data_IF_751398329795
#
_entry.id   IF_751398329795
#
_cell.length_a   1.000
_cell.length_b   1.000
_cell.length_c   1.000
_cell.angle_alpha   90.00
_cell.angle_beta   90.00
_cell.angle_gamma   90.00
#
_symmetry.space_group_name_H-M   'P 1'
#
loop_
_entity.id
_entity.type
_entity.pdbx_description
1 polymer ?
#
# COMPACT_ATOMS: atom_id res chain seq x y z
N UNK A 1 -0.16 14.13 -9.12
CA UNK A 1 0.08 12.83 -8.31
C UNK A 1 1.31 13.04 -7.00
N UNK A 2 0.66 13.01 -5.95
CA UNK A 2 1.78 13.36 -4.99
C UNK A 2 2.33 12.10 -4.54
N UNK A 3 3.67 11.98 -4.64
CA UNK A 3 4.24 10.98 -4.28
C UNK A 3 4.40 10.29 -2.58
N UNK A 4 4.38 9.25 -2.16
CA UNK A 4 4.86 9.08 -1.01
C UNK A 4 5.59 7.79 -0.27
N UNK A 5 6.10 7.81 0.51
CA UNK A 5 7.64 6.43 0.46
C UNK A 5 7.55 6.20 1.24
N UNK A 6 7.65 5.13 1.59
CA UNK A 6 7.21 3.93 2.33
C UNK A 6 9.03 3.82 2.90
N UNK A 7 9.41 4.53 3.84
CA UNK A 7 10.93 4.50 4.23
C UNK A 7 11.23 3.01 4.82
N UNK A 8 12.33 2.30 5.06
CA UNK A 8 12.49 1.34 5.67
C UNK A 8 13.39 1.70 7.68
N UNK A 9 13.29 2.99 7.47
CA UNK A 9 13.53 3.73 9.32
C UNK A 9 13.83 5.00 9.44
N UNK A 10 13.80 5.50 10.42
CA UNK A 10 14.11 6.72 10.74
C UNK A 10 15.03 7.48 10.95
N UNK A 11 16.29 7.68 9.74
CA UNK A 11 17.46 7.87 9.69
C UNK A 11 17.11 9.58 8.77
N UNK A 12 18.67 10.30 9.48
CA UNK A 12 18.69 11.63 8.61
C UNK A 12 18.66 11.10 6.84
N UNK A 13 19.27 10.57 6.36
CA UNK A 13 19.67 10.08 5.24
C UNK A 13 18.38 9.46 4.39
N UNK A 14 18.00 8.37 4.89
CA UNK A 14 16.54 8.05 4.34
C UNK A 14 15.49 9.10 4.15
N UNK A 15 15.04 10.31 5.27
CA UNK A 15 14.06 10.86 5.16
C UNK A 15 14.59 12.18 4.64
N UNK A 16 15.81 12.30 4.71
CA UNK A 16 15.95 13.47 3.97
C UNK A 16 16.54 13.04 2.30
N UNK A 17 16.32 11.87 2.20
CA UNK A 17 17.03 10.98 0.46
C UNK A 17 15.06 11.27 -0.12
N UNK A 18 14.41 10.66 0.73
CA UNK A 18 12.75 11.13 0.03
C UNK A 18 12.07 11.79 -0.19
N UNK A 19 12.69 12.67 0.55
CA UNK A 19 11.96 14.18 0.19
C UNK A 19 12.45 15.22 -0.22
N UNK A 20 13.73 14.81 -0.88
CA UNK A 20 14.77 15.83 -1.17
C UNK A 20 14.29 15.33 -3.02
N UNK A 21 13.87 13.55 -3.30
CA UNK A 21 13.59 13.16 -4.68
C UNK A 21 12.04 14.05 -4.89
N UNK A 22 11.42 14.51 -4.20
CA UNK A 22 9.87 15.18 -4.44
C UNK A 22 8.72 14.12 -3.91
N UNK A 23 8.94 13.69 -2.58
CA UNK A 23 8.12 12.58 -1.97
C UNK A 23 7.54 13.79 -0.93
N UNK A 24 5.70 13.69 -1.31
CA UNK A 24 5.23 14.80 -0.52
C UNK A 24 4.88 14.06 1.28
N UNK A 25 5.08 12.76 1.11
CA UNK A 25 5.25 12.46 2.19
C UNK A 25 6.20 11.58 2.23
N UNK A 26 6.05 10.58 3.53
CA UNK A 26 7.05 9.28 4.08
C UNK A 26 5.77 8.96 4.97
N UNK A 27 6.11 7.44 5.47
CA UNK A 27 5.49 6.49 6.13
C UNK A 27 6.66 5.55 6.55
N UNK A 28 6.82 5.55 7.52
CA UNK A 28 7.51 4.72 8.62
C UNK A 28 6.54 3.18 9.25
N UNK A 29 7.28 2.32 8.67
CA UNK A 29 6.67 0.84 9.18
C UNK A 29 7.25 0.86 10.64
N UNK A 30 6.39 -0.17 11.63
CA UNK A 30 7.01 -0.41 12.63
C UNK A 30 6.89 0.99 13.87
N UNK A 31 6.22 1.48 13.88
CA UNK A 31 6.38 2.86 15.06
C UNK A 31 5.13 2.21 16.27
N UNK A 32 6.21 1.88 17.06
CA UNK A 32 5.52 1.39 18.53
C UNK A 32 5.46 2.36 19.85
N UNK A 33 6.04 3.75 19.41
CA UNK A 33 5.96 4.68 20.59
C UNK A 33 6.22 6.24 19.88
N UNK A 34 6.07 6.81 20.88
CA UNK A 34 5.75 8.31 20.83
C UNK A 34 7.36 8.71 20.18
N UNK A 35 8.77 8.37 20.78
CA UNK A 35 9.85 8.34 20.29
C UNK A 35 10.15 8.64 19.28
N UNK A 36 9.54 7.39 18.36
CA UNK A 36 9.68 7.17 17.68
C UNK A 36 8.91 7.64 16.22
N UNK A 37 7.98 8.37 16.35
CA UNK A 37 7.10 8.96 15.90
C UNK A 37 7.66 10.35 15.74
N UNK A 38 7.93 10.93 17.24
CA UNK A 38 8.85 12.30 17.02
C UNK A 38 10.37 12.49 16.30
N UNK A 39 11.12 11.43 16.04
CA UNK A 39 12.09 11.54 15.32
C UNK A 39 11.64 11.74 13.97
N UNK A 40 10.81 10.79 13.66
CA UNK A 40 10.06 10.88 12.02
C UNK A 40 9.87 11.99 12.17
N UNK A 41 8.95 12.88 12.92
CA UNK A 41 8.34 14.37 12.60
C UNK A 41 9.68 15.36 12.38
N UNK A 42 10.04 15.20 13.46
CA UNK A 42 11.43 16.04 13.54
C UNK A 42 12.45 16.06 12.55
N UNK A 43 12.81 14.78 11.78
CA UNK A 43 13.71 14.65 10.59
C UNK A 43 13.17 15.29 9.69
N UNK A 44 12.00 15.28 9.07
CA UNK A 44 11.01 15.60 7.97
C UNK A 44 10.61 17.22 7.62
N UNK A 45 11.07 17.92 8.58
CA UNK A 45 10.79 19.44 8.82
C UNK A 45 12.23 20.07 8.91
N UNK A 46 12.24 21.45 8.42
CA UNK A 46 12.96 22.49 8.71
C UNK A 46 12.46 23.16 9.89
N UNK A 47 14.18 23.56 10.91
CA UNK A 47 13.56 24.74 11.56
C UNK A 47 13.05 25.88 11.67
N UNK A 48 11.94 26.34 12.74
CA UNK A 48 12.48 25.61 14.09
C UNK A 48 11.50 23.95 14.51
N UNK A 49 10.82 24.25 13.62
CA UNK A 49 9.72 22.69 13.51
C UNK A 49 10.55 20.94 13.26
N UNK A 50 11.55 21.12 12.76
CA UNK A 50 12.52 20.27 12.88
C UNK A 50 13.88 20.29 12.86
N UNK A 51 14.69 19.29 12.37
CA UNK A 51 16.25 19.59 12.27
C UNK A 51 16.72 18.73 10.69
N UNK A 52 15.87 18.39 9.86
CA UNK A 52 15.69 18.72 8.56
C UNK A 52 16.86 18.68 7.73
N UNK A 53 18.00 18.24 7.09
CA UNK A 53 19.28 18.67 6.18
C UNK A 53 18.90 19.70 5.33
N UNK A 54 19.57 20.48 5.16
CA UNK A 54 19.45 21.28 3.58
C UNK A 54 19.77 20.72 3.03
N UNK A 55 18.92 20.59 1.83
CA UNK A 55 18.89 20.07 0.49
C UNK A 55 19.57 21.25 -0.85
N UNK A 56 21.28 21.22 -0.99
CA UNK A 56 21.46 22.69 -1.86
C UNK A 56 20.84 22.59 -3.72
N UNK A 57 20.89 20.80 -3.85
CA UNK A 57 20.54 20.00 -5.02
C UNK A 57 18.96 20.45 -5.62
N UNK A 58 18.35 20.48 -4.30
CA UNK A 58 16.57 20.48 -5.04
C UNK A 58 16.70 22.07 -5.24
N UNK A 59 17.43 23.08 -4.64
CA UNK A 59 17.04 24.35 -4.84
C UNK A 59 17.54 24.95 -5.97
N UNK A 60 18.05 23.99 -7.24
CA UNK A 60 18.88 24.60 -8.27
C UNK A 60 17.49 24.56 -9.46
N UNK A 61 17.33 25.73 -9.80
CA UNK A 61 16.29 26.15 -11.25
C UNK A 61 15.22 26.83 -10.37
N UNK A 62 15.04 28.62 -10.98
CA UNK A 62 13.99 29.01 -10.28
C UNK A 62 12.57 28.93 -9.87
N UNK A 63 12.15 27.94 -10.49
CA UNK A 63 10.77 27.47 -10.22
C UNK A 63 10.65 26.38 -8.76
N UNK A 64 11.79 26.00 -8.01
CA UNK A 64 11.82 25.31 -7.04
C UNK A 64 11.37 27.13 -5.68
N UNK A 65 11.19 27.91 -5.57
CA UNK A 65 11.62 29.05 -5.70
C UNK A 65 10.53 29.83 -5.27
N UNK A 66 9.32 29.42 -6.21
CA UNK A 66 7.76 29.84 -6.32
C UNK A 66 7.29 29.43 -5.19
N UNK A 67 7.09 30.83 -3.99
CA UNK A 67 5.96 30.59 -3.27
C UNK A 67 5.48 30.91 -2.69
N UNK A 68 4.28 31.00 -1.96
CA UNK A 68 3.33 32.49 -1.71
C UNK A 68 3.73 33.23 -1.27
N UNK A 69 3.14 34.71 -1.45
CA UNK A 69 3.93 36.00 -0.66
C UNK A 69 4.01 35.60 0.89
N UNK A 70 5.20 36.15 1.04
CA UNK A 70 5.78 36.06 2.47
C UNK A 70 5.74 34.62 2.90
N UNK A 71 6.54 33.72 2.47
CA UNK A 71 6.51 32.69 2.50
C UNK A 71 8.45 32.31 1.83
N UNK A 72 8.80 31.09 2.94
CA UNK A 72 10.07 31.06 2.16
C UNK A 72 9.91 29.21 1.53
N UNK A 73 10.47 28.63 0.75
CA UNK A 73 10.44 27.63 0.32
C UNK A 73 10.22 26.47 1.62
N UNK A 74 11.09 26.96 2.41
CA UNK A 74 11.04 26.01 3.64
C UNK A 74 9.71 25.67 4.19
N UNK A 75 8.85 27.29 4.41
CA UNK A 75 8.14 27.28 5.46
C UNK A 75 6.55 26.28 3.97
N UNK A 76 6.48 26.46 2.76
CA UNK A 76 5.75 25.48 2.43
C UNK A 76 6.24 24.49 2.30
N UNK A 77 7.42 23.84 1.91
CA UNK A 77 7.96 22.43 2.26
C UNK A 77 7.65 21.76 3.64
N UNK A 78 7.64 22.46 5.46
CA UNK A 78 6.95 21.92 6.23
C UNK A 78 5.90 22.46 6.30
N UNK A 79 4.91 22.82 5.46
CA UNK A 79 3.57 22.97 5.92
C UNK A 79 2.69 21.87 4.81
N UNK A 80 3.28 21.52 3.94
CA UNK A 80 2.86 20.36 2.60
C UNK A 80 3.33 18.85 2.83
N UNK A 81 4.44 18.78 3.73
CA UNK A 81 5.37 17.49 4.28
C UNK A 81 4.18 16.72 5.13
N UNK A 82 3.61 15.24 4.24
CA UNK A 82 2.70 14.62 5.33
C UNK A 82 3.61 13.23 5.59
N UNK A 83 3.40 13.14 7.26
CA UNK A 83 4.34 12.16 7.97
C UNK A 83 3.17 11.32 8.50
N UNK A 84 3.39 10.03 8.38
CA UNK A 84 2.66 8.43 8.42
C UNK A 84 3.06 7.68 9.16
N UNK A 85 3.06 7.05 10.25
CA UNK A 85 3.32 6.62 11.46
C UNK A 85 2.31 5.40 10.78
N UNK A 86 3.08 3.84 10.45
CA UNK A 86 2.29 2.84 10.46
C UNK A 86 2.73 1.74 11.47
N UNK A 87 0.65 1.54 12.20
CA UNK A 87 1.15 0.74 13.21
C UNK A 87 0.53 -0.51 12.88
N UNK A 88 1.38 -1.45 12.95
CA UNK A 88 1.62 -2.99 12.40
C UNK A 88 1.96 -3.79 13.17
N UNK A 89 1.84 -3.22 14.88
CA UNK A 89 2.25 -4.36 16.27
C UNK A 89 1.79 -4.07 17.43
N UNK A 90 1.41 -4.85 17.94
CA UNK A 90 0.61 -4.67 19.04
C UNK A 90 0.84 -3.81 19.85
N UNK A 91 2.38 -3.33 19.78
CA UNK A 91 2.88 -2.05 20.76
C UNK A 91 2.58 -0.95 20.50
N UNK A 92 2.38 -0.46 18.83
CA UNK A 92 2.24 0.70 18.43
C UNK A 92 0.69 0.60 18.44
N UNK A 93 0.00 -0.28 18.85
CA UNK A 93 -1.83 -0.62 19.03
C UNK A 93 -2.12 0.21 20.53
N UNK A 94 -1.36 -0.60 21.46
CA UNK A 94 -1.23 0.20 23.06
C UNK A 94 -0.86 1.22 23.14
N UNK A 95 0.38 1.98 22.31
CA UNK A 95 0.91 3.42 22.22
C UNK A 95 0.31 4.62 21.05
N UNK A 96 -0.98 4.17 20.60
CA UNK A 96 -1.36 4.75 19.64
C UNK A 96 -1.97 5.85 20.16
N UNK A 97 -2.36 6.23 20.75
CA UNK A 97 -2.61 7.65 21.79
C UNK A 97 -1.16 8.60 21.99
N UNK A 98 -0.44 8.22 22.61
CA UNK A 98 0.85 8.89 22.51
C UNK A 98 1.70 8.75 21.33
N UNK A 99 1.30 8.31 20.55
CA UNK A 99 1.89 8.36 18.62
C UNK A 99 0.86 9.27 17.91
N UNK A 100 -0.37 10.04 17.97
CA UNK A 100 -0.98 10.19 17.68
C UNK A 100 -1.08 11.98 18.45
N UNK A 101 -0.27 11.68 19.41
CA UNK A 101 -0.10 13.12 20.13
C UNK A 101 1.09 13.86 19.64
N UNK A 102 2.02 13.79 19.02
CA UNK A 102 3.52 13.72 18.17
C UNK A 102 3.28 14.52 17.29
N UNK A 103 3.64 15.85 17.77
CA UNK A 103 3.27 17.29 16.67
C UNK A 103 3.96 17.34 15.65
N UNK A 104 3.59 17.03 14.47
CA UNK A 104 3.74 16.86 12.96
C UNK A 104 3.45 15.43 12.47
N UNK A 105 3.03 14.40 13.30
CA UNK A 105 2.22 13.40 12.50
C UNK A 105 1.14 13.46 12.39
N UNK A 106 0.90 13.42 10.74
CA UNK A 106 -0.27 13.64 9.84
C UNK A 106 -1.29 12.80 9.37
N UNK A 107 -1.02 11.31 9.66
CA UNK A 107 -1.82 10.53 9.67
C UNK A 107 -1.39 9.28 10.41
N UNK A 108 -2.00 8.37 10.30
CA UNK A 108 -2.11 6.56 10.50
C UNK A 108 -2.21 5.88 9.50
N UNK A 109 -0.90 4.66 9.08
CA UNK A 109 -1.51 3.66 7.84
C UNK A 109 -1.59 2.52 8.94
N UNK A 110 -2.24 1.70 8.82
CA UNK A 110 -2.49 0.64 9.55
C UNK A 110 -2.13 -0.37 8.42
N UNK A 111 -1.07 -1.57 8.88
CA UNK A 111 -0.37 -2.45 8.23
C UNK A 111 -1.52 -3.73 8.63
N UNK A 112 -2.10 -3.91 7.95
CA UNK A 112 -2.88 -5.20 8.72
C UNK A 112 -2.44 -6.62 8.96
N UNK A 113 -1.43 -6.63 7.29
CA UNK A 113 -0.78 -7.87 7.43
C UNK A 113 -0.49 -8.17 9.11
N UNK A 114 0.96 -7.48 8.74
CA UNK A 114 1.84 -7.44 10.23
C UNK A 114 0.91 -7.12 11.43
N UNK A 115 0.08 -6.80 11.44
CA UNK A 115 -0.46 -6.73 12.73
C UNK A 115 -1.10 -7.83 13.46
N UNK A 116 -1.57 -8.81 12.44
CA UNK A 116 -2.28 -9.89 12.44
C UNK A 116 -1.45 -11.08 13.01
N UNK A 117 -0.18 -10.71 12.44
CA UNK A 117 0.62 -11.59 12.97
C UNK A 117 1.38 -11.34 14.05
N UNK A 118 1.44 -9.84 14.63
CA UNK A 118 2.03 -8.95 15.74
C UNK A 118 0.89 -10.00 16.77
N UNK A 119 -0.56 -9.72 16.46
CA UNK A 119 -1.30 -10.29 17.29
C UNK A 119 -1.51 -12.19 17.51
N UNK A 120 -0.83 -13.11 17.02
CA UNK A 120 -0.92 -13.98 17.17
C UNK A 120 -1.86 -14.64 15.94
N UNK A 121 -2.33 -13.91 14.98
CA UNK A 121 -3.49 -14.67 14.11
C UNK A 121 -2.53 -15.56 13.00
N UNK A 122 -3.38 -16.10 12.23
CA UNK A 122 -2.67 -16.89 10.83
C UNK A 122 -2.30 -15.90 9.96
N UNK A 123 -1.17 -16.16 9.39
CA UNK A 123 -0.44 -15.14 8.51
C UNK A 123 -1.11 -15.63 6.79
N UNK A 124 -0.78 -14.56 6.08
CA UNK A 124 -1.52 -15.08 4.24
C UNK A 124 -3.22 -13.95 4.32
N UNK A 125 -3.67 -13.53 5.80
CA UNK A 125 -4.63 -12.64 5.41
C UNK A 125 -4.72 -11.13 5.80
N UNK A 126 -5.36 -10.02 5.56
CA UNK A 126 -4.98 -8.80 5.50
C UNK A 126 -6.72 -8.61 6.13
N UNK A 127 -7.75 -9.43 6.73
CA UNK A 127 -9.06 -8.69 7.25
C UNK A 127 -8.75 -10.20 7.95
N UNK A 128 -10.09 -9.87 9.01
CA UNK A 128 -10.71 -10.74 9.46
C UNK A 128 -11.95 -10.69 10.95
N UNK A 129 -12.30 -11.09 11.19
CA UNK A 129 -13.41 -10.96 12.60
C UNK A 129 -13.13 -11.49 13.74
N UNK A 130 -11.84 -11.96 13.69
CA UNK A 130 -11.22 -12.08 14.78
C UNK A 130 -11.43 -10.80 16.05
N UNK A 131 -12.05 -11.41 17.28
CA UNK A 131 -12.48 -10.54 18.17
C UNK A 131 -10.94 -9.22 18.31
N UNK A 132 -9.90 -10.07 18.82
CA UNK A 132 -8.41 -9.65 19.25
C UNK A 132 -8.17 -8.02 17.95
N UNK A 133 -8.51 -9.03 16.71
CA UNK A 133 -8.65 -7.88 15.63
C UNK A 133 -9.23 -6.85 15.42
N UNK A 134 -10.66 -6.85 15.53
CA UNK A 134 -11.66 -5.88 15.27
C UNK A 134 -11.39 -5.11 16.40
N UNK A 135 -10.91 -5.77 18.02
CA UNK A 135 -10.63 -4.40 18.83
C UNK A 135 -9.68 -3.56 18.20
N UNK A 136 -8.49 -4.36 18.05
CA UNK A 136 -7.02 -3.35 17.55
C UNK A 136 -7.78 -2.49 16.46
N UNK A 137 -8.61 -2.89 15.30
CA UNK A 137 -8.70 -1.81 14.57
C UNK A 137 -9.88 -0.71 15.08
N UNK A 138 -10.54 -1.37 16.05
CA UNK A 138 -11.58 -0.28 16.83
C UNK A 138 -10.74 0.79 17.83
N UNK A 139 -10.07 0.35 18.56
CA UNK A 139 -8.65 1.09 19.13
C UNK A 139 -8.14 2.12 18.26
N UNK A 140 -7.33 1.64 17.61
CA UNK A 140 -6.93 2.71 16.50
C UNK A 140 -7.51 3.58 15.98
N UNK A 141 -8.88 3.41 15.54
CA UNK A 141 -10.58 4.19 14.89
C UNK A 141 -10.78 5.00 16.53
N UNK A 142 -10.66 4.64 17.66
CA UNK A 142 -11.68 5.70 18.62
C UNK A 142 -11.01 6.41 18.87
N UNK A 143 -9.66 6.66 19.38
CA UNK A 143 -8.10 7.55 18.94
C UNK A 143 -8.17 8.50 17.98
N UNK A 144 -7.82 8.12 16.68
CA UNK A 144 -7.81 8.72 15.77
C UNK A 144 -9.04 9.83 15.23
N UNK A 145 -9.64 9.12 15.42
CA UNK A 145 -11.42 10.05 15.17
C UNK A 145 -11.40 11.07 16.30
N UNK A 146 -11.29 10.52 17.47
CA UNK A 146 -10.89 11.82 18.37
C UNK A 146 -10.41 12.97 18.55
N UNK A 147 -9.54 12.68 17.79
CA UNK A 147 -7.59 13.41 17.37
C UNK A 147 -8.39 14.28 15.66
N UNK A 148 -9.00 13.80 14.77
CA UNK A 148 -8.91 14.29 13.78
C UNK A 148 -7.93 13.50 12.58
N UNK A 149 -7.25 12.55 13.12
CA UNK A 149 -6.15 12.02 12.23
C UNK A 149 -6.62 10.97 11.60
N UNK A 150 -6.05 11.63 10.00
CA UNK A 150 -6.55 10.42 8.96
C UNK A 150 -5.94 8.88 9.38
N UNK A 151 -6.57 7.98 8.90
CA UNK A 151 -6.10 6.60 8.75
C UNK A 151 -5.89 6.20 7.29
N UNK A 152 -5.22 5.55 7.25
CA UNK A 152 -5.00 5.06 5.89
C UNK A 152 -4.72 3.75 5.60
N UNK A 153 -4.69 2.78 4.77
CA UNK A 153 -4.39 1.17 4.72
C UNK A 153 -5.01 0.59 3.54
N UNK A 154 -4.59 -1.04 3.37
CA UNK A 154 -4.69 -1.86 2.52
C UNK A 154 -6.43 -2.20 2.20
N UNK A 155 -7.08 -1.80 0.74
CA UNK A 155 -8.25 -2.06 0.87
C UNK A 155 -8.39 -2.61 -0.92
N UNK A 156 -7.91 -3.92 -0.67
CA UNK A 156 -7.82 -4.70 -2.20
C UNK A 156 -8.88 -4.95 -3.13
N UNK A 157 -10.91 -4.69 -2.19
CA UNK A 157 -11.49 -5.38 -2.97
C UNK A 157 -12.76 -4.54 -2.43
N UNK A 158 -13.91 -4.25 -3.29
CA UNK A 158 -15.15 -3.53 -2.38
C UNK A 158 -15.44 -4.42 -1.15
N UNK A 159 -15.75 -5.35 -0.49
CA UNK A 159 -15.62 -5.64 0.98
C UNK A 159 -15.05 -5.09 1.87
N UNK A 160 -13.59 -4.83 1.19
CA UNK A 160 -12.55 -4.36 2.42
C UNK A 160 -12.60 -2.80 1.88
N UNK A 161 -12.52 -2.51 0.91
CA UNK A 161 -13.44 -0.98 0.40
C UNK A 161 -14.23 -0.20 1.67
N UNK A 162 -15.49 -1.25 1.41
CA UNK A 162 -16.73 -0.93 2.37
C UNK A 162 -16.72 -1.21 3.62
N UNK A 163 -16.17 -1.84 4.63
CA UNK A 163 -15.55 -2.20 5.43
C UNK A 163 -14.59 -0.79 6.23
N UNK A 164 -13.81 -0.38 5.09
CA UNK A 164 -12.62 0.44 5.72
C UNK A 164 -13.35 1.88 5.78
N UNK A 165 -14.26 2.60 5.09
CA UNK A 165 -14.83 3.66 5.12
C UNK A 165 -15.89 3.26 6.06
N UNK A 166 -16.72 2.72 6.09
CA UNK A 166 -17.66 2.54 7.45
C UNK A 166 -16.85 2.73 8.78
N UNK A 167 -15.97 2.17 8.73
CA UNK A 167 -14.91 2.25 10.18
C UNK A 167 -14.16 3.73 10.25
N UNK A 168 -14.80 4.47 9.02
CA UNK A 168 -13.89 5.60 9.42
C UNK A 168 -12.40 6.06 8.62
N UNK A 169 -12.15 5.19 7.86
CA UNK A 169 -10.46 5.44 7.19
C UNK A 169 -10.80 6.54 6.08
N UNK A 170 -10.27 7.30 5.54
CA UNK A 170 -10.16 8.57 5.01
C UNK A 170 -9.10 8.24 3.43
N UNK A 171 -8.41 7.24 3.71
CA UNK A 171 -7.26 6.88 2.49
C UNK A 171 -7.11 5.66 2.73
N UNK A 172 -6.97 4.79 1.30
CA UNK A 172 -7.40 3.79 0.74
C UNK A 172 -6.62 3.04 -0.48
N UNK A 173 -5.47 2.59 -0.17
CA UNK A 173 -4.80 1.63 -1.20
C UNK A 173 -5.36 0.68 -1.71
N UNK A 174 -5.85 1.17 -2.97
CA UNK A 174 -6.94 -0.18 -3.49
C UNK A 174 -5.79 -0.89 -4.19
N UNK A 175 -4.79 -0.89 -4.43
CA UNK A 175 -4.54 -1.70 -5.72
C UNK A 175 -2.93 -1.21 -5.57
N UNK A 176 -1.97 -2.25 -6.08
CA UNK A 176 -0.25 -2.65 -5.96
C UNK A 176 -0.45 -3.00 -7.44
N UNK A 177 0.61 -2.56 -7.96
CA UNK A 177 1.18 -2.60 -9.89
C UNK A 177 1.86 -4.29 -9.73
N UNK A 178 2.60 -4.81 -8.68
CA UNK A 178 2.58 -6.10 -8.77
C UNK A 178 1.33 -7.34 -9.01
N UNK A 179 0.93 -6.65 -8.04
CA UNK A 179 -0.70 -7.78 -8.19
C UNK A 179 -1.32 -7.47 -9.57
N UNK A 180 -1.55 -6.47 -10.30
CA UNK A 180 -1.54 -6.62 -11.13
C UNK A 180 -0.90 -6.65 -12.89
N UNK A 181 0.63 -7.26 -12.04
CA UNK A 181 1.29 -7.67 -13.38
C UNK A 181 0.86 -8.88 -13.26
N UNK A 182 1.54 -9.50 -12.40
CA UNK A 182 0.88 -10.92 -11.71
C UNK A 182 -0.62 -11.47 -12.05
N UNK A 183 -1.34 -10.80 -12.06
CA UNK A 183 -2.90 -11.38 -12.47
C UNK A 183 -3.41 -11.07 -13.81
N UNK A 184 -2.75 -9.99 -14.22
CA UNK A 184 -2.69 -10.53 -15.89
C UNK A 184 -2.03 -11.28 -16.90
N UNK A 185 -0.63 -11.32 -15.77
CA UNK A 185 0.13 -12.44 -16.99
C UNK A 185 -0.72 -13.86 -16.27
N UNK A 186 -0.82 -14.27 -15.38
CA UNK A 186 -1.52 -15.65 -15.47
C UNK A 186 -2.90 -15.59 -16.03
N UNK A 187 -3.61 -14.98 -16.23
CA UNK A 187 -4.87 -14.68 -16.90
C UNK A 187 -4.59 -14.83 -18.62
N UNK A 188 -3.37 -14.18 -18.96
CA UNK A 188 -3.18 -14.31 -20.23
C UNK A 188 -2.80 -15.43 -20.57
N UNK A 189 -1.66 -16.18 -19.31
CA UNK A 189 -1.28 -17.08 -19.55
C UNK A 189 -2.37 -19.00 -20.01
N UNK A 190 -3.14 -18.52 -18.76
CA UNK A 190 -4.27 -19.36 -18.63
C UNK A 190 -5.15 -19.02 -19.95
N UNK A 191 -5.49 -18.27 -20.78
CA UNK A 191 -6.55 -17.90 -21.38
C UNK A 191 -5.53 -18.86 -23.15
N UNK A 192 -3.92 -18.69 -23.38
CA UNK A 192 -3.63 -19.41 -24.17
C UNK A 192 -3.85 -20.78 -24.21
N UNK A 193 -3.74 -21.58 -22.79
CA UNK A 193 -3.42 -22.74 -22.34
C UNK A 193 -4.62 -23.40 -22.66
N UNK A 194 -6.21 -22.77 -22.35
CA UNK A 194 -7.13 -23.12 -22.70
C UNK A 194 -7.39 -22.70 -24.56
N UNK A 195 -6.95 -22.08 -25.19
CA UNK A 195 -7.11 -21.97 -26.30
C UNK A 195 -6.28 -22.73 -26.95
N UNK A 196 -5.33 -23.44 -26.13
CA UNK A 196 -4.17 -24.75 -27.02
C UNK A 196 -4.98 -26.18 -26.96
N UNK A 197 -4.62 -26.17 -25.42
CA UNK A 197 -6.32 -27.20 -25.54
C UNK A 197 -7.46 -27.23 -26.17
N UNK A 198 -8.57 -26.67 -26.52
CA UNK A 198 -9.57 -26.45 -27.48
C UNK A 198 -8.70 -27.35 -28.85
N UNK A 199 -8.07 -26.17 -29.30
CA UNK A 199 -7.71 -26.45 -30.44
C UNK A 199 -7.44 -28.23 -30.56
N UNK A 200 -6.05 -28.80 -29.67
CA UNK A 200 -5.96 -29.73 -29.91
C UNK A 200 -7.03 -30.72 -29.92
N UNK A 201 -8.12 -30.82 -28.67
CA UNK A 201 -8.59 -31.42 -28.72
C UNK A 201 -9.78 -31.71 -30.13
N UNK A 202 -9.65 -30.33 -30.79
CA UNK A 202 -10.40 -30.42 -32.12
C UNK A 202 -10.05 -31.07 -33.49
N UNK A 203 -8.41 -31.26 -33.23
CA UNK A 203 -7.89 -31.76 -34.29
C UNK A 203 -7.65 -33.62 -33.81
N UNK A 204 -7.90 -33.79 -32.54
CA UNK A 204 -8.07 -35.64 -32.17
C UNK A 204 -9.42 -35.53 -32.77
N UNK A 205 -10.39 -35.15 -32.57
CA UNK A 205 -11.71 -35.70 -33.17
C UNK A 205 -12.02 -35.71 -34.49
N UNK A 206 -11.22 -34.96 -34.92
CA UNK A 206 -11.24 -34.80 -36.51
C UNK A 206 -10.43 -36.12 -37.00
N UNK A 207 -9.42 -36.57 -36.41
CA UNK A 207 -8.51 -37.45 -36.96
C UNK A 207 -9.27 -38.93 -36.61
N UNK A 208 -10.20 -39.02 -35.42
CA UNK A 208 -10.76 -40.17 -35.14
C UNK A 208 -12.31 -40.55 -36.38
N UNK A 209 -12.76 -39.60 -37.08
CA UNK A 209 -13.58 -39.79 -37.94
C UNK A 209 -13.08 -40.33 -38.83
N UNK A 210 -11.92 -40.21 -39.64
CA UNK A 210 -11.20 -40.52 -41.23
C UNK A 210 -10.91 -41.76 -40.85
N UNK A 211 -10.74 -42.52 -39.75
CA UNK A 211 -10.34 -43.66 -39.86
C UNK A 211 -11.13 -45.01 -39.61
N UNK A 212 -12.52 -44.64 -39.53
CA UNK A 212 -13.77 -45.37 -39.38
C UNK A 212 -14.09 -45.39 -40.96
N UNK A 213 -13.96 -45.14 -42.05
CA UNK A 213 -14.55 -44.74 -43.25
C UNK A 213 -13.58 -45.87 -44.74
N UNK A 214 -12.86 -46.32 -44.02
CA UNK A 214 -12.37 -47.73 -45.13
C UNK A 214 -12.29 -48.87 -44.70
N UNK A 215 -13.61 -49.96 -44.57
CA UNK A 215 -13.97 -50.83 -44.48
C UNK A 215 -15.38 -51.52 -45.12
N UNK A 216 -15.29 -52.22 -46.06
CA UNK A 216 -16.33 -52.42 -46.96
C UNK A 216 -16.23 -51.69 -48.36
N UNK A 217 -16.58 -52.52 -49.29
CA UNK A 217 -16.44 -53.58 -50.22
C UNK A 217 -16.29 -54.28 -51.08
N UNK A 218 -15.48 -55.58 -51.39
CA UNK A 218 -15.22 -56.39 -52.32
C UNK A 218 -16.75 -57.38 -52.81
N UNK A 219 -16.49 -57.42 -54.48
CA UNK A 219 -17.24 -58.53 -54.68
C UNK A 219 -18.39 -57.69 -55.58
N UNK A 220 -18.77 -57.89 -56.83
CA UNK A 220 -20.21 -58.48 -57.25
C UNK A 220 -20.24 -57.39 -58.81
N UNK A 221 -19.60 -58.74 -60.06
CA UNK A 221 -20.56 -59.10 -60.75
C UNK A 221 -21.53 -57.60 -62.14
N UNK A 222 -20.94 -57.04 -62.90
CA UNK A 222 -21.35 -57.69 -64.32
C UNK A 222 -20.27 -57.67 -65.86
#
# INVERSE_FOLDING_TARGET
MVPFVRIPGSTPDLVNHALNAGAGGVVMPHIQNAEQASRLAELARFPPRGNRSFPPAALIGEKQFQTPDGMTVFDVWNDHVAIFCQIEDVEGVKNIEEICNVPGIDGILVGTGDLRMSLGLPSGSLDGDEEIFVDALERIRNVTSARGTPVMGFSSNARLIERRLKIGWQALIVHADFSSIYSSAVATISTCEDIAARVQHSADGTASAEINGHNCVSNGIH
#
